data_IF_377446625876
#
_entry.id   IF_377446625876
#
_cell.length_a   1.000
_cell.length_b   1.000
_cell.length_c   1.000
_cell.angle_alpha   90.00
_cell.angle_beta   90.00
_cell.angle_gamma   90.00
#
_symmetry.space_group_name_H-M   'P 1'
#
loop_
_entity.id
_entity.type
_entity.pdbx_description
1 polymer ?
#
# COMPACT_ATOMS: atom_id res chain seq x y z
N UNK A 1 -4.73 3.16 -5.20
CA UNK A 1 -4.67 2.20 -3.40
C UNK A 1 -4.02 3.66 -2.98
N UNK A 2 -4.42 3.72 -1.46
CA UNK A 2 -4.42 5.08 -0.37
C UNK A 2 -4.68 4.58 0.72
N UNK A 3 -3.41 5.65 1.39
CA UNK A 3 -2.95 5.47 2.73
C UNK A 3 -3.56 6.62 3.26
N UNK A 4 -4.45 6.86 4.54
CA UNK A 4 -4.78 7.50 5.52
C UNK A 4 -4.67 7.64 6.46
N UNK A 5 -4.82 9.26 7.40
CA UNK A 5 -4.99 9.35 8.71
C UNK A 5 -6.03 10.07 9.02
N UNK A 6 -6.52 10.03 10.02
CA UNK A 6 -7.65 10.27 10.59
C UNK A 6 -8.08 10.38 12.29
N UNK A 7 -7.28 12.29 12.51
CA UNK A 7 -6.84 12.10 14.14
C UNK A 7 -5.57 11.51 14.02
N UNK A 8 -5.72 9.98 15.21
CA UNK A 8 -4.57 9.66 15.76
C UNK A 8 -4.68 8.01 15.09
N UNK A 9 -5.44 7.52 14.12
CA UNK A 9 -5.50 6.68 13.55
C UNK A 9 -5.21 6.48 12.28
N UNK A 10 -4.22 5.64 11.71
CA UNK A 10 -3.59 5.60 10.21
C UNK A 10 -3.99 4.10 9.72
N UNK A 11 -4.39 4.03 8.40
CA UNK A 11 -4.86 2.92 7.71
C UNK A 11 -5.00 3.22 6.16
N UNK A 12 -4.97 1.94 5.44
CA UNK A 12 -4.50 1.92 4.30
C UNK A 12 -5.55 0.64 3.34
N UNK A 13 -6.21 1.19 1.98
CA UNK A 13 -6.60 0.19 1.37
C UNK A 13 -5.89 0.29 -0.01
N UNK A 14 -6.02 -1.47 -0.15
CA UNK A 14 -5.84 -1.83 -1.80
C UNK A 14 -7.13 -2.05 -2.63
N UNK A 15 -7.32 -1.04 -3.34
CA UNK A 15 -8.84 -1.31 -4.41
C UNK A 15 -7.95 -2.33 -5.59
N UNK A 16 -8.70 -3.40 -6.15
CA UNK A 16 -8.25 -4.29 -7.34
C UNK A 16 -8.93 -4.38 -8.58
N UNK A 17 -8.68 -3.49 -9.19
CA UNK A 17 -9.93 -2.94 -10.55
C UNK A 17 -9.29 -4.05 -11.82
N UNK A 18 -10.35 -4.34 -12.46
CA UNK A 18 -10.40 -5.20 -13.41
C UNK A 18 -10.91 -4.54 -14.60
N UNK A 19 -10.64 -3.91 -15.85
CA UNK A 19 -11.51 -3.18 -16.62
C UNK A 19 -12.27 -2.11 -16.03
N UNK A 20 -11.00 -0.98 -15.08
CA UNK A 20 -11.99 -0.16 -14.69
C UNK A 20 -13.32 -0.72 -13.33
N UNK A 21 -13.88 -1.50 -13.79
CA UNK A 21 -14.26 -2.23 -12.13
C UNK A 21 -13.75 -3.15 -11.32
N UNK A 22 -14.28 -2.30 -10.08
CA UNK A 22 -13.77 -3.13 -8.62
C UNK A 22 -14.19 -4.14 -8.61
N UNK A 23 -13.40 -5.11 -8.59
CA UNK A 23 -13.66 -6.65 -7.79
C UNK A 23 -13.26 -7.11 -6.68
N UNK A 24 -12.37 -6.32 -6.07
CA UNK A 24 -11.79 -6.38 -4.63
C UNK A 24 -11.17 -5.41 -3.83
N UNK A 25 -11.57 -5.41 -2.49
CA UNK A 25 -10.68 -4.01 -1.78
C UNK A 25 -10.35 -5.25 -0.56
N UNK A 26 -9.00 -4.16 -0.24
CA UNK A 26 -8.53 -5.01 1.07
C UNK A 26 -8.19 -3.70 1.98
N UNK A 27 -8.94 -3.75 3.06
CA UNK A 27 -8.52 -2.62 4.18
C UNK A 27 -7.65 -2.90 4.86
N UNK A 28 -6.93 -2.25 6.01
CA UNK A 28 -6.09 -2.76 7.19
C UNK A 28 -6.21 -1.41 7.95
N UNK A 29 -6.10 -1.25 9.17
CA UNK A 29 -6.06 -0.63 10.00
C UNK A 29 -4.84 -0.61 10.90
N UNK A 30 -3.81 0.45 10.46
CA UNK A 30 -2.09 0.64 10.84
C UNK A 30 -2.52 0.80 12.56
N UNK A 31 -1.69 0.60 13.46
CA UNK A 31 -0.99 1.08 14.50
C UNK A 31 -1.14 2.78 14.63
N UNK A 32 -1.56 3.05 16.13
CA UNK A 32 -1.89 4.63 15.83
C UNK A 32 -0.87 5.44 15.99
N UNK A 33 0.30 5.54 15.37
CA UNK A 33 1.60 5.92 15.67
C UNK A 33 1.83 6.04 13.96
N UNK A 34 1.48 4.89 12.98
CA UNK A 34 1.82 5.42 11.58
C UNK A 34 1.87 6.15 10.66
N UNK A 35 2.84 7.01 10.20
CA UNK A 35 2.50 8.12 9.28
C UNK A 35 1.65 7.71 8.07
N UNK A 36 1.00 8.53 7.09
CA UNK A 36 0.42 8.39 6.18
C UNK A 36 1.73 8.36 4.89
N UNK A 37 2.93 8.18 4.87
CA UNK A 37 3.58 8.11 3.96
C UNK A 37 3.75 6.60 4.59
N UNK A 38 4.01 5.53 5.72
CA UNK A 38 4.33 4.79 6.23
C UNK A 38 3.27 3.49 5.65
N UNK A 39 2.08 4.35 5.84
CA UNK A 39 0.90 3.36 5.88
C UNK A 39 1.04 3.28 3.43
N UNK A 40 1.28 4.39 3.15
CA UNK A 40 1.29 4.32 1.45
C UNK A 40 2.51 3.15 0.96
N UNK A 41 3.43 3.46 1.94
CA UNK A 41 4.69 2.27 1.43
C UNK A 41 3.88 1.07 1.72
N UNK A 42 3.25 0.78 2.98
CA UNK A 42 3.11 -0.55 3.63
C UNK A 42 1.86 -0.52 2.26
N UNK A 43 1.29 0.05 1.74
CA UNK A 43 -0.21 -0.47 0.39
C UNK A 43 0.80 -0.96 -0.55
N UNK A 44 1.78 -0.27 -1.25
CA UNK A 44 2.88 -0.89 -2.16
C UNK A 44 3.14 -2.24 -1.93
N UNK A 45 3.81 -1.88 -0.34
CA UNK A 45 4.35 -4.05 0.13
C UNK A 45 3.21 -4.78 -0.86
N UNK A 46 1.99 -4.37 0.01
CA UNK A 46 1.19 -5.53 -0.32
C UNK A 46 0.79 -6.06 -1.48
N UNK A 47 0.62 -4.45 -2.30
CA UNK A 47 -0.14 -4.78 -3.49
C UNK A 47 1.16 -5.22 -3.97
N UNK A 48 2.77 -5.60 -4.03
CA UNK A 48 3.47 -6.29 -4.95
C UNK A 48 3.20 -7.32 -4.30
N UNK A 49 3.06 -7.82 -3.17
CA UNK A 49 3.12 -9.39 -2.53
C UNK A 49 1.88 -10.10 -3.03
N UNK A 50 0.76 -9.39 -3.46
CA UNK A 50 -0.40 -9.75 -4.26
C UNK A 50 -0.32 -9.86 -5.57
N UNK A 51 0.09 -9.24 -6.57
CA UNK A 51 1.06 -9.70 -7.48
C UNK A 51 1.76 -10.69 -7.33
N UNK A 52 2.46 -11.20 -7.10
CA UNK A 52 3.58 -12.37 -7.05
C UNK A 52 2.62 -13.51 -6.84
N UNK A 53 2.15 -13.55 -5.95
CA UNK A 53 1.08 -14.63 -4.84
C UNK A 53 -0.01 -14.85 -6.19
N UNK A 54 -0.46 -13.57 -6.44
CA UNK A 54 -1.84 -14.51 -7.88
C UNK A 54 -1.16 -14.83 -9.24
N UNK A 55 0.22 -14.10 -9.26
CA UNK A 55 1.43 -14.15 -10.62
C UNK A 55 0.64 -13.51 -11.51
N UNK A 56 -0.04 -12.44 -11.13
CA UNK A 56 -0.07 -11.77 -12.46
C UNK A 56 0.62 -10.55 -12.37
N UNK A 57 0.44 -9.60 -13.70
CA UNK A 57 0.74 -8.27 -13.96
C UNK A 57 0.26 -7.38 -13.17
N UNK A 58 0.32 -5.97 -12.46
CA UNK A 58 -0.28 -5.46 -12.26
C UNK A 58 0.58 -4.03 -12.05
N UNK A 59 -0.48 -2.50 -12.30
CA UNK A 59 -0.06 -1.52 -12.44
C UNK A 59 -0.72 -1.06 -10.54
N UNK A 60 0.13 -0.68 -10.06
CA UNK A 60 0.16 0.33 -8.50
C UNK A 60 0.08 1.92 -9.08
N UNK A 61 -1.27 1.95 -8.27
CA UNK A 61 -1.58 3.61 -8.96
C UNK A 61 -1.67 4.63 -7.63
N UNK A 62 -0.62 5.12 -7.83
CA UNK A 62 -0.86 6.15 -6.47
C UNK A 62 -0.56 7.85 -6.24
N UNK A 63 -1.02 8.61 -5.23
CA UNK A 63 -0.93 9.64 -5.82
C UNK A 63 0.15 10.49 -4.61
N UNK A 64 0.79 10.02 -4.09
CA UNK A 64 1.84 9.77 -2.97
C UNK A 64 3.39 9.95 -4.10
N UNK A 65 3.60 11.60 -4.32
CA UNK A 65 5.18 11.43 -4.94
C UNK A 65 6.19 11.37 -3.94
N UNK A 66 5.56 11.56 -2.55
CA UNK A 66 6.71 10.76 -1.75
C UNK A 66 7.23 9.43 -1.85
N UNK A 67 6.19 8.54 -1.55
CA UNK A 67 5.99 7.28 -2.08
C UNK A 67 6.99 6.79 -3.10
N UNK A 68 6.75 7.40 -4.39
CA UNK A 68 7.30 7.32 -5.75
C UNK A 68 8.60 7.66 -5.43
N UNK A 69 8.86 8.93 -4.99
CA UNK A 69 10.29 9.74 -4.91
C UNK A 69 11.30 8.47 -3.67
N UNK A 70 10.57 7.69 -2.89
CA UNK A 70 11.31 7.11 -2.10
C UNK A 70 11.81 5.76 -2.61
N UNK A 71 10.67 5.50 -3.36
CA UNK A 71 11.28 3.91 -4.43
C UNK A 71 12.04 4.30 -5.64
N UNK A 72 12.25 5.79 -6.23
CA UNK A 72 13.12 5.62 -6.92
C UNK A 72 13.96 6.58 -6.32
N UNK A 73 14.31 6.74 -5.55
CA UNK A 73 15.57 7.26 -4.88
C UNK A 73 16.95 6.37 -4.90
N UNK A 74 17.86 6.28 -5.26
CA UNK A 74 19.18 5.20 -5.11
C UNK A 74 19.64 5.58 -3.75
N UNK A 75 19.47 6.55 -2.77
CA UNK A 75 20.04 6.84 -1.50
C UNK A 75 19.05 6.78 -0.37
N UNK A 76 18.39 5.79 -0.24
CA UNK A 76 17.68 5.52 0.84
C UNK A 76 18.38 5.30 1.80
N UNK A 77 18.18 5.72 3.40
CA UNK A 77 18.70 5.12 4.59
C UNK A 77 17.63 4.41 5.26
N UNK A 78 16.27 4.57 4.52
CA UNK A 78 15.19 3.77 5.64
C UNK A 78 15.38 2.20 5.27
N UNK A 79 15.47 1.34 6.14
CA UNK A 79 15.49 0.07 5.62
C UNK A 79 13.74 -0.24 5.20
N UNK A 80 12.88 0.26 5.51
CA UNK A 80 11.66 -0.34 5.14
C UNK A 80 11.40 0.05 3.64
N UNK A 81 11.56 1.15 3.28
CA UNK A 81 11.53 1.62 1.82
C UNK A 81 12.56 1.05 1.20
N UNK A 82 13.89 -0.06 1.72
CA UNK A 82 14.66 -0.68 0.56
C UNK A 82 14.51 -2.23 1.02
N UNK A 83 13.70 -2.60 1.64
CA UNK A 83 12.67 -3.98 1.85
C UNK A 83 11.46 -3.61 0.45
N UNK A 84 10.71 -2.25 0.48
CA UNK A 84 9.77 -2.53 -0.50
C UNK A 84 10.23 -2.41 -1.64
N UNK A 85 11.59 -2.13 -2.25
CA UNK A 85 11.98 -1.62 -3.01
C UNK A 85 12.46 -3.28 -3.76
N UNK A 86 13.14 -3.48 -2.74
CA UNK A 86 13.79 -5.03 -2.70
C UNK A 86 12.76 -6.22 -3.57
N UNK A 87 11.30 -5.65 -2.52
CA UNK A 87 10.11 -6.64 -3.23
C UNK A 87 9.81 -6.12 -4.48
N UNK A 88 9.54 -4.95 -5.22
CA UNK A 88 9.38 -5.17 -6.19
C UNK A 88 10.07 -5.25 -7.38
N UNK A 89 11.68 -4.99 -7.08
CA UNK A 89 12.71 -5.59 -8.23
C UNK A 89 12.66 -7.28 -8.25
N UNK A 90 12.55 -7.58 -6.94
CA UNK A 90 12.29 -9.16 -7.26
C UNK A 90 11.26 -9.60 -8.35
N UNK A 91 9.59 -9.00 -8.44
CA UNK A 91 8.71 -9.51 -8.85
C UNK A 91 9.18 -8.95 -10.75
N UNK A 92 10.39 -8.94 -11.15
CA UNK A 92 10.85 -8.92 -12.20
C UNK A 92 10.19 -8.44 -13.77
N UNK A 93 9.47 -7.42 -13.07
CA UNK A 93 8.59 -6.52 -14.06
C UNK A 93 6.81 -6.78 -14.32
N UNK A 94 6.16 -7.79 -12.92
CA UNK A 94 5.56 -7.82 -12.88
C UNK A 94 4.83 -6.62 -11.84
N UNK A 95 5.44 -5.97 -11.28
CA UNK A 95 4.48 -4.71 -11.20
C UNK A 95 5.16 -3.45 -11.49
N UNK A 96 3.90 -2.82 -12.47
CA UNK A 96 4.38 -1.20 -12.37
C UNK A 96 3.83 -0.32 -11.38
N UNK A 97 4.61 0.55 -11.31
CA UNK A 97 4.29 2.02 -10.05
C UNK A 97 4.16 3.31 -11.39
N UNK A 98 2.84 3.22 -10.87
CA UNK A 98 2.09 4.92 -11.95
C UNK A 98 2.00 6.19 -11.25
N UNK A 99 2.55 7.40 -11.05
CA UNK A 99 1.74 8.49 -10.27
C UNK A 99 0.71 8.70 -11.18
N UNK A 100 -0.80 8.86 -10.15
CA UNK A 100 -2.10 9.49 -10.92
C UNK A 100 -1.83 10.94 -9.56
N UNK A 101 -2.71 11.82 -10.46
CA UNK A 101 -2.84 13.09 -9.76
C UNK A 101 -3.96 13.00 -8.87
N UNK A 102 -3.87 13.17 -7.32
CA UNK A 102 -4.64 13.56 -6.28
C UNK A 102 -6.15 13.94 -7.32
N UNK A 103 -7.33 13.33 -6.49
CA UNK A 103 -8.41 14.31 -6.50
C UNK A 103 -9.10 15.10 -7.84
N UNK A 104 -8.65 14.08 -9.18
CA UNK A 104 -9.41 14.36 -10.65
C UNK A 104 -10.41 13.62 -11.08
N UNK A 105 -11.03 13.78 -9.89
CA UNK A 105 -12.26 12.63 -10.82
C UNK A 105 -11.52 11.01 -10.98
N UNK A 106 -10.60 10.32 -10.81
CA UNK A 106 -10.67 9.33 -11.26
C UNK A 106 -11.04 8.22 -10.36
N UNK A 107 -11.91 7.81 -10.23
CA UNK A 107 -12.96 6.55 -9.89
C UNK A 107 -12.43 5.81 -9.05
N UNK A 108 -11.16 5.16 -9.90
CA UNK A 108 -10.31 3.94 -8.77
C UNK A 108 -9.41 5.06 -7.60
N UNK A 109 -9.24 5.86 -7.73
CA UNK A 109 -8.23 6.77 -6.54
C UNK A 109 -9.04 7.17 -5.94
N UNK A 110 -10.43 7.68 -6.04
CA UNK A 110 -11.57 8.34 -5.39
C UNK A 110 -12.42 7.15 -4.16
N UNK A 111 -12.14 5.91 -5.14
CA UNK A 111 -12.68 4.53 -3.91
C UNK A 111 -11.47 3.84 -3.24
N UNK A 112 -10.50 4.68 -3.35
CA UNK A 112 -8.84 4.20 -3.25
C UNK A 112 -9.20 5.02 -1.81
N UNK A 113 -9.36 6.24 -1.85
CA UNK A 113 -9.41 7.06 -0.62
C UNK A 113 -10.28 6.81 0.42
N UNK A 114 -11.52 6.81 0.08
CA UNK A 114 -12.73 6.64 0.50
C UNK A 114 -12.39 5.10 1.11
N UNK A 115 -12.38 3.68 0.67
CA UNK A 115 -11.89 2.78 1.58
C UNK A 115 -10.70 2.70 2.25
N UNK A 116 -9.61 3.45 2.14
CA UNK A 116 -8.83 3.87 3.30
C UNK A 116 -9.25 4.76 4.66
N UNK A 117 -10.40 5.26 4.47
CA UNK A 117 -11.55 6.09 5.44
C UNK A 117 -12.02 5.05 6.12
N UNK A 118 -12.60 4.27 5.17
CA UNK A 118 -13.43 3.01 6.30
C UNK A 118 -12.45 2.34 6.65
N UNK A 119 -11.14 2.33 6.36
CA UNK A 119 -10.85 0.72 7.31
C UNK A 119 -10.19 1.73 8.76
N UNK A 120 -10.03 2.99 8.76
CA UNK A 120 -9.67 4.10 10.33
C UNK A 120 -11.08 3.78 10.40
N UNK A 121 -11.97 4.04 10.24
CA UNK A 121 -13.10 3.83 10.91
C UNK A 121 -14.14 2.51 11.25
N UNK A 122 -13.59 1.77 10.44
CA UNK A 122 -14.06 0.43 10.72
C UNK A 122 -13.91 -0.05 12.15
N UNK A 123 -14.43 -0.43 12.96
CA UNK A 123 -14.30 -1.21 14.19
C UNK A 123 -13.59 -2.63 14.02
N UNK A 124 -13.80 -3.07 12.68
CA UNK A 124 -13.37 -4.50 12.40
C UNK A 124 -12.03 -4.31 11.96
N UNK A 125 -10.89 -4.94 13.13
CA UNK A 125 -9.50 -4.93 13.03
C UNK A 125 -9.31 -6.10 11.70
N UNK A 126 -8.81 -5.13 10.34
CA UNK A 126 -8.94 -6.64 9.58
C UNK A 126 -7.38 -7.07 9.67
N UNK A 127 -6.90 -8.14 10.20
CA UNK A 127 -5.40 -8.40 10.86
C UNK A 127 -4.32 -8.45 9.95
N UNK A 128 -3.85 -6.84 9.90
CA UNK A 128 -2.29 -7.31 10.00
C UNK A 128 -1.44 -8.37 10.01
N UNK A 129 -1.17 -9.52 8.98
CA UNK A 129 0.08 -10.38 9.20
C UNK A 129 1.16 -9.55 9.51
N UNK A 130 1.63 -9.47 10.73
CA UNK A 130 2.71 -8.83 10.76
C UNK A 130 4.13 -10.01 10.54
N UNK A 131 4.84 -10.32 9.72
CA UNK A 131 5.97 -11.68 10.11
C UNK A 131 6.37 -10.77 11.46
N UNK A 132 6.06 -12.19 12.77
CA UNK A 132 6.97 -11.58 13.70
C UNK A 132 8.39 -11.83 13.81
N UNK A 133 9.38 -11.28 14.41
CA UNK A 133 10.95 -11.19 14.38
C UNK A 133 10.35 -13.05 14.70
N UNK A 134 11.28 -14.13 14.22
CA UNK A 134 11.68 -15.22 14.44
C UNK A 134 12.63 -14.84 16.21
N UNK A 135 12.03 -14.87 17.15
CA UNK A 135 12.73 -15.18 18.52
C UNK A 135 13.21 -16.36 18.60
N UNK A 136 14.19 -16.97 17.94
CA UNK A 136 15.11 -18.47 18.58
C UNK A 136 15.12 -17.50 20.10
N UNK A 137 14.94 -18.70 20.23
CA UNK A 137 15.23 -19.00 22.10
C UNK A 137 15.23 -20.77 21.95
N UNK A 138 16.35 -21.09 22.20
CA UNK A 138 17.31 -22.71 22.52
C UNK A 138 16.46 -23.55 22.89
#
# INVERSE_FOLDING_TARGET
>A
MDGSRIENETGFAVCILKDEINIQNYLFKLNTFNSVFQAELATIEFAVNWAVKEKVKVNIHTDSLSSISAINSANTRSEFVNKVKSNIFKTKNMVGLSWVKAHVGIPGNELADQQAKLAITSREKFVILHPTPTSNTS
#
